data_IF_842998762006
#
_entry.id   IF_842998762006
#
_cell.length_a   1.000
_cell.length_b   1.000
_cell.length_c   1.000
_cell.angle_alpha   90.00
_cell.angle_beta   90.00
_cell.angle_gamma   90.00
#
_symmetry.space_group_name_H-M   'P 1'
#
loop_
_entity.id
_entity.type
_entity.pdbx_description
1 polymer ?
#
# COMPACT_ATOMS: atom_id res chain seq x y z
N UNK A 1 11.30 14.48 -10.67
CA UNK A 1 10.86 13.86 -10.14
C UNK A 1 11.51 12.03 -10.22
N UNK A 2 12.75 11.56 -9.66
CA UNK A 2 12.49 10.39 -9.63
C UNK A 2 11.82 9.39 -8.96
N UNK A 3 11.09 8.10 -9.76
CA UNK A 3 10.32 7.33 -9.69
C UNK A 3 10.67 5.78 -10.07
N UNK A 4 11.03 4.78 -9.09
CA UNK A 4 11.62 3.59 -9.06
C UNK A 4 10.75 2.65 -8.95
N UNK A 5 10.30 1.70 -9.56
CA UNK A 5 9.66 0.79 -9.73
C UNK A 5 10.11 -0.59 -9.46
N UNK A 6 9.66 -1.77 -8.17
CA UNK A 6 10.35 -2.40 -8.44
C UNK A 6 9.07 -3.67 -8.52
N UNK A 7 9.12 -4.49 -9.43
CA UNK A 7 8.37 -5.51 -9.41
C UNK A 7 8.44 -7.29 -8.94
N UNK A 8 7.99 -8.04 -8.64
CA UNK A 8 8.10 -9.52 -8.44
C UNK A 8 7.02 -9.73 -7.67
N UNK A 9 7.61 -11.39 -6.93
CA UNK A 9 6.63 -12.13 -6.33
C UNK A 9 6.67 -11.94 -5.09
N UNK A 10 5.85 -12.23 -4.06
CA UNK A 10 5.97 -12.37 -2.96
C UNK A 10 7.47 -13.07 -2.44
N UNK A 11 7.84 -12.74 -1.39
CA UNK A 11 8.70 -13.57 -0.93
C UNK A 11 10.39 -13.30 -1.73
N UNK A 12 10.29 -12.50 -2.78
CA UNK A 12 11.11 -12.52 -3.79
C UNK A 12 12.31 -11.35 -3.43
N UNK A 13 12.29 -10.93 -1.95
CA UNK A 13 13.17 -9.82 -1.39
C UNK A 13 13.30 -8.27 -1.57
N UNK A 14 12.12 -7.88 -2.54
CA UNK A 14 11.95 -6.69 -2.67
C UNK A 14 11.78 -5.53 -2.06
N UNK A 15 11.08 -5.55 -0.65
CA UNK A 15 11.25 -4.53 0.25
C UNK A 15 12.36 -4.58 1.06
N UNK A 16 13.61 -5.82 0.84
CA UNK A 16 14.53 -5.40 0.88
C UNK A 16 15.48 -4.50 0.22
N UNK A 17 15.73 -4.75 -1.22
CA UNK A 17 16.40 -3.91 -1.92
C UNK A 17 15.57 -2.70 -1.99
N UNK A 18 14.36 -2.74 -2.15
CA UNK A 18 13.35 -1.41 -2.34
C UNK A 18 14.43 -0.33 -1.31
N UNK A 19 13.82 -0.77 0.13
CA UNK A 19 14.76 0.01 0.62
C UNK A 19 16.18 0.29 0.74
N UNK A 20 16.99 -0.72 0.38
CA UNK A 20 18.40 -0.23 0.12
C UNK A 20 18.74 0.51 -0.95
N UNK A 21 17.85 0.53 -1.96
CA UNK A 21 18.35 1.11 -3.05
C UNK A 21 16.87 3.15 -2.48
N UNK A 22 16.19 3.03 -2.08
CA UNK A 22 15.52 4.23 -1.55
C UNK A 22 17.37 4.99 -0.04
N UNK A 23 17.41 4.29 0.74
CA UNK A 23 18.98 4.79 1.74
C UNK A 23 19.68 5.02 0.67
N UNK A 24 20.19 4.63 -0.29
CA UNK A 24 21.32 4.69 -0.88
C UNK A 24 21.37 6.10 -1.70
N UNK A 25 20.14 6.39 -2.53
CA UNK A 25 19.73 7.45 -3.05
C UNK A 25 18.90 8.85 -2.19
N UNK A 26 18.91 8.45 -0.91
CA UNK A 26 18.52 9.27 0.10
C UNK A 26 16.99 9.35 -0.55
N UNK A 27 16.11 8.64 -1.09
CA UNK A 27 14.74 9.00 -1.48
C UNK A 27 13.36 8.28 -1.02
N UNK A 28 12.59 8.11 -0.60
CA UNK A 28 11.50 7.78 -0.34
C UNK A 28 11.12 6.50 -0.67
N UNK A 29 11.22 5.11 0.12
CA UNK A 29 10.15 4.21 -0.13
C UNK A 29 8.73 3.88 0.19
N UNK A 30 8.31 3.24 -0.64
CA UNK A 30 6.58 3.04 -0.46
C UNK A 30 6.14 1.60 -0.36
N UNK A 31 6.12 0.83 0.35
CA UNK A 31 5.53 -0.39 0.69
C UNK A 31 3.96 -0.42 0.28
N UNK A 32 3.27 -0.55 -1.35
CA UNK A 32 2.41 -0.73 -1.27
C UNK A 32 1.42 -2.13 -1.15
N UNK A 33 2.18 -3.33 -0.77
CA UNK A 33 1.89 -4.51 0.12
C UNK A 33 1.20 -3.61 1.71
N UNK A 34 1.77 -3.10 2.39
CA UNK A 34 1.18 -2.50 3.23
C UNK A 34 -0.14 -1.30 2.89
N UNK A 35 -0.39 -0.72 2.37
CA UNK A 35 -1.33 -0.11 1.83
C UNK A 35 -2.77 -0.73 1.51
N UNK A 36 -2.60 -1.91 0.65
CA UNK A 36 -3.74 -3.03 0.46
C UNK A 36 -3.47 -3.41 1.90
N UNK A 37 -2.92 -3.96 2.86
CA UNK A 37 -3.12 -4.20 4.09
C UNK A 37 -3.95 -3.46 5.18
N UNK A 38 -3.57 -2.10 4.83
CA UNK A 38 -4.13 -1.20 5.82
C UNK A 38 -5.91 -0.96 5.00
N UNK A 39 -5.83 -0.93 3.61
CA UNK A 39 -7.34 -1.19 3.47
C UNK A 39 -8.11 -2.36 3.64
N UNK A 40 -7.75 -3.67 3.45
CA UNK A 40 -7.78 -5.25 4.69
C UNK A 40 -8.43 -4.54 6.18
N UNK A 41 -7.54 -4.01 6.63
CA UNK A 41 -7.82 -3.53 7.96
C UNK A 41 -8.80 -2.63 8.31
N UNK A 42 -9.14 -2.03 7.28
CA UNK A 42 -10.28 -0.94 7.59
C UNK A 42 -11.55 -1.72 7.26
N UNK A 43 -11.52 -2.37 6.16
CA UNK A 43 -13.07 -3.77 6.08
C UNK A 43 -12.82 -4.10 7.02
N UNK A 44 -12.24 -5.32 7.30
CA UNK A 44 -12.20 -6.05 9.02
C UNK A 44 -12.83 -5.41 9.80
N UNK A 45 -12.01 -3.83 10.07
CA UNK A 45 -12.70 -3.59 11.71
C UNK A 45 -14.04 -2.61 11.65
N UNK A 46 -14.28 -2.24 10.30
CA UNK A 46 -16.18 -2.19 10.05
C UNK A 46 -16.99 -3.38 9.68
N UNK A 47 -16.48 -4.40 10.16
CA UNK A 47 -17.08 -5.95 9.78
C UNK A 47 -17.42 -6.23 8.48
N UNK A 48 -17.30 -6.20 7.69
CA UNK A 48 -17.21 -6.28 6.07
C UNK A 48 -16.56 -7.02 5.58
N UNK A 49 -17.01 -8.05 4.69
CA UNK A 49 -16.31 -8.91 4.00
C UNK A 49 -15.45 -8.77 3.26
N UNK A 50 -14.02 -8.84 3.16
CA UNK A 50 -12.82 -8.72 2.04
C UNK A 50 -13.34 -9.08 1.01
N UNK A 51 -13.90 -9.71 0.57
CA UNK A 51 -14.47 -10.43 -0.77
C UNK A 51 -15.72 -9.92 -1.58
N UNK A 52 -16.57 -9.21 -0.70
CA UNK A 52 -17.26 -8.68 -1.27
C UNK A 52 -17.53 -7.01 -1.31
N UNK A 53 -17.55 -6.83 -2.76
CA UNK A 53 -16.84 -6.11 -3.66
C UNK A 53 -17.98 -4.88 -3.30
N UNK A 54 -18.64 -4.82 -3.10
CA UNK A 54 -20.24 -3.64 -2.59
C UNK A 54 -19.48 -3.25 -1.76
N UNK A 55 -19.37 -4.20 -0.56
CA UNK A 55 -19.16 -3.98 0.86
C UNK A 55 -17.95 -3.34 1.09
N UNK A 56 -16.92 -3.48 0.08
CA UNK A 56 -15.46 -3.16 0.03
C UNK A 56 -15.64 -1.79 -0.69
N UNK A 57 -16.47 -1.78 -1.53
CA UNK A 57 -16.45 -0.24 -2.24
C UNK A 57 -17.34 0.94 -1.51
N UNK A 58 -17.98 0.48 -0.34
CA UNK A 58 -18.31 1.45 0.82
C UNK A 58 -17.55 1.60 1.75
N UNK A 59 -16.47 0.75 1.90
CA UNK A 59 -15.42 1.49 2.96
C UNK A 59 -14.69 1.94 2.77
N UNK A 60 -14.52 2.28 1.23
CA UNK A 60 -13.30 2.95 0.42
C UNK A 60 -13.68 4.36 0.35
N UNK A 61 -14.84 4.82 0.03
CA UNK A 61 -15.72 5.42 -0.19
C UNK A 61 -15.18 6.43 1.31
N UNK A 62 -15.12 6.23 2.21
CA UNK A 62 -14.32 7.40 3.63
C UNK A 62 -13.14 6.76 3.88
N UNK A 63 -12.54 6.54 2.89
CA UNK A 63 -10.94 6.30 2.94
C UNK A 63 -10.26 7.57 2.82
N UNK A 64 -9.27 7.72 3.84
CA UNK A 64 -8.51 8.60 3.72
C UNK A 64 -7.07 7.98 4.07
N UNK A 65 -6.38 7.96 3.58
CA UNK A 65 -5.03 7.21 3.99
C UNK A 65 -3.64 8.19 4.07
N UNK A 66 -2.96 8.45 4.71
CA UNK A 66 -1.71 8.85 4.77
C UNK A 66 -0.79 8.22 5.33
N UNK A 67 0.39 8.62 4.58
CA UNK A 67 1.40 7.72 4.31
C UNK A 67 2.58 8.63 4.75
N UNK A 68 2.97 8.32 6.08
CA UNK A 68 4.04 9.99 6.94
C UNK A 68 5.87 8.76 7.31
N UNK A 69 6.56 8.95 7.46
CA UNK A 69 8.01 8.66 7.65
C UNK A 69 8.50 9.80 9.13
N UNK A 70 8.53 8.70 9.90
CA UNK A 70 8.39 9.08 11.00
C UNK A 70 9.64 7.83 11.78
N UNK A 71 10.57 8.25 12.23
CA UNK A 71 11.67 7.47 13.23
C UNK A 71 12.61 6.67 12.38
N UNK A 72 12.58 7.29 10.96
CA UNK A 72 13.32 6.12 9.92
C UNK A 72 12.58 4.97 9.36
N UNK A 73 11.45 5.14 9.96
CA UNK A 73 9.99 4.07 9.14
C UNK A 73 8.56 4.61 8.55
N UNK A 74 8.42 3.86 7.79
CA UNK A 74 7.35 4.66 6.82
C UNK A 74 6.06 4.33 8.35
N UNK A 75 4.90 4.96 8.14
CA UNK A 75 3.30 4.82 9.48
C UNK A 75 2.43 4.59 8.57
N UNK A 76 1.64 4.53 8.10
CA UNK A 76 0.36 4.67 7.63
C UNK A 76 -0.81 5.03 8.95
N UNK A 77 -1.49 5.97 8.38
CA UNK A 77 -2.64 6.59 8.69
C UNK A 77 -3.96 5.93 8.42
N UNK A 78 -4.89 5.55 8.51
CA UNK A 78 -6.19 5.51 8.32
C UNK A 78 -7.27 6.07 9.12
N UNK A 79 -7.83 7.37 8.48
CA UNK A 79 -8.64 8.24 9.19
C UNK A 79 -8.38 8.95 10.26
N UNK A 80 -7.49 9.27 10.07
CA UNK A 80 -6.42 9.94 11.43
C UNK A 80 -6.02 8.62 12.23
N UNK A 81 -6.20 7.32 12.69
CA UNK A 81 -5.46 6.11 13.21
C UNK A 81 -4.27 5.52 12.40
N UNK A 82 -3.27 5.46 13.35
CA UNK A 82 -1.69 4.84 12.81
C UNK A 82 -2.22 2.90 12.68
N UNK A 83 -2.56 2.74 11.47
CA UNK A 83 -2.46 1.43 11.55
C UNK A 83 -1.73 0.21 11.57
N UNK A 84 -0.58 1.08 11.00
CA UNK A 84 0.85 0.23 11.15
C UNK A 84 1.20 -0.83 11.78
N UNK A 85 1.13 -0.32 13.41
CA UNK A 85 1.28 -1.70 14.09
C UNK A 85 0.40 -3.15 13.97
N UNK A 86 -1.29 -2.67 13.31
CA UNK A 86 -1.32 -3.52 13.20
C UNK A 86 -1.48 -5.11 11.82
N UNK A 87 -0.69 -3.88 11.03
CA UNK A 87 -0.28 -4.45 9.67
C UNK A 87 0.52 -5.82 8.80
N UNK A 88 0.60 -6.11 10.16
CA UNK A 88 1.87 -7.47 10.20
C UNK A 88 1.12 -8.61 11.21
N UNK A 89 -0.40 -8.44 11.30
CA UNK A 89 -1.02 -9.57 12.16
C UNK A 89 -0.85 -10.88 10.73
N UNK A 90 -1.11 -12.05 11.45
CA UNK A 90 -1.15 -12.97 10.26
C UNK A 90 -2.30 -13.20 9.74
N UNK A 91 -2.77 -12.67 9.95
CA UNK A 91 -4.38 -12.96 9.01
C UNK A 91 -4.70 -11.66 7.89
N UNK A 92 -3.49 -10.63 7.68
CA UNK A 92 -3.65 -9.33 7.25
C UNK A 92 -3.14 -9.90 5.81
N UNK A 93 -2.31 -10.43 5.92
CA UNK A 93 -1.54 -11.23 4.86
C UNK A 93 -2.48 -11.40 3.60
N UNK A 94 -3.53 -12.63 3.94
CA UNK A 94 -4.60 -13.41 3.29
C UNK A 94 -5.52 -12.55 2.99
N UNK A 95 -5.84 -11.74 4.25
CA UNK A 95 -7.20 -10.31 4.10
C UNK A 95 -7.01 -9.37 3.25
N UNK A 96 -5.65 -9.08 2.91
CA UNK A 96 -4.69 -7.82 1.92
C UNK A 96 -4.85 -9.16 0.24
N UNK A 97 -4.51 -9.71 0.13
CA UNK A 97 -4.75 -10.75 -1.05
C UNK A 97 -6.01 -10.64 -1.48
N UNK A 98 -7.33 -10.87 -0.31
CA UNK A 98 -8.21 -10.96 -0.73
C UNK A 98 -9.15 -9.78 -1.87
N UNK A 99 -8.91 -8.74 -0.71
CA UNK A 99 -9.30 -7.40 -1.40
C UNK A 99 -8.56 -6.49 -2.52
N UNK A 100 -7.09 -7.24 -2.29
CA UNK A 100 -6.44 -6.74 -4.22
C UNK A 100 -6.92 -7.50 -5.21
N UNK A 101 -7.73 -8.85 -4.67
CA UNK A 101 -8.12 -9.49 -6.67
C UNK A 101 -9.37 -8.71 -6.99
N UNK A 102 -10.14 -7.56 -5.79
CA UNK A 102 -11.08 -6.48 -6.09
C UNK A 102 -10.92 -5.07 -6.95
N UNK A 103 -11.04 -5.36 -8.10
CA UNK A 103 -10.67 -3.85 -9.37
C UNK A 103 -10.64 -2.54 -8.35
N UNK A 104 -12.25 -2.28 -7.61
CA UNK A 104 -12.28 -1.06 -7.11
C UNK A 104 -11.22 -1.04 -6.31
N UNK A 105 -10.60 -1.82 -5.23
CA UNK A 105 -9.09 -1.71 -4.40
C UNK A 105 -8.09 -1.15 -5.06
N UNK A 106 -7.73 -1.98 -6.32
CA UNK A 106 -6.65 -1.75 -7.71
C UNK A 106 -6.75 -0.39 -7.78
N UNK A 107 -8.04 -0.15 -8.77
CA UNK A 107 -7.96 1.06 -9.23
C UNK A 107 -7.78 2.73 -7.61
N UNK A 108 -8.16 2.32 -6.99
CA UNK A 108 -8.17 3.04 -5.37
C UNK A 108 -6.77 3.60 -5.15
N UNK A 109 -6.03 2.25 -5.10
CA UNK A 109 -4.51 2.23 -4.66
C UNK A 109 -3.35 2.77 -6.09
N UNK A 110 -3.72 2.27 -7.22
CA UNK A 110 -2.85 3.46 -8.25
C UNK A 110 -3.21 4.83 -8.25
N UNK A 111 -4.26 5.51 -7.83
CA UNK A 111 -4.54 6.78 -7.63
C UNK A 111 -3.91 6.85 -6.19
N UNK A 112 -3.90 6.88 -5.31
CA UNK A 112 -2.73 7.31 -3.82
C UNK A 112 -1.43 7.15 -4.74
N UNK A 113 -1.01 5.76 -4.97
CA UNK A 113 0.53 5.71 -5.24
C UNK A 113 0.82 6.97 -6.28
N UNK A 114 0.24 6.80 -7.50
CA UNK A 114 0.89 8.02 -8.74
C UNK A 114 0.67 9.60 -7.80
N UNK A 115 -0.50 9.51 -6.49
CA UNK A 115 -0.48 10.56 -6.11
C UNK A 115 0.36 11.33 -5.35
N UNK A 116 1.35 10.13 -4.56
CA UNK A 116 2.23 10.29 -3.95
C UNK A 116 2.94 10.32 -4.45
N UNK A 117 3.58 9.26 -5.83
CA UNK A 117 4.89 9.84 -6.68
C UNK A 117 5.07 11.20 -7.62
N UNK A 118 3.85 11.83 -7.70
CA UNK A 118 4.19 13.29 -8.17
C UNK A 118 4.45 13.99 -7.19
N UNK A 119 4.91 13.78 -5.88
CA UNK A 119 4.87 15.03 -5.13
C UNK A 119 6.35 14.59 -4.41
N UNK A 120 6.69 13.18 -4.42
CA UNK A 120 8.08 13.13 -3.99
C UNK A 120 9.02 12.13 -4.67
N UNK A 121 10.53 11.94 -4.73
CA UNK A 121 10.89 11.07 -5.20
C UNK A 121 10.79 9.32 -4.79
N UNK A 122 10.68 8.55 -5.10
CA UNK A 122 10.16 7.41 -4.37
C UNK A 122 10.46 6.36 -5.33
N UNK A 123 10.67 5.42 -4.45
CA UNK A 123 11.04 3.84 -4.63
C UNK A 123 9.37 2.77 -4.27
N UNK A 124 8.59 2.62 -5.38
CA UNK A 124 7.35 1.78 -4.77
C UNK A 124 7.95 0.07 -4.88
N UNK A 125 7.30 -0.55 -3.93
CA UNK A 125 7.93 -2.43 -4.23
C UNK A 125 6.29 -2.88 -4.92
N UNK A 126 6.46 -3.89 -5.37
CA UNK A 126 4.55 -4.38 -5.94
C UNK A 126 5.09 -5.20 -6.62
N UNK A 127 3.68 -5.80 -7.57
CA UNK A 127 4.22 -6.68 -9.06
C UNK A 127 3.46 -6.15 -9.76
N UNK A 128 3.33 -4.88 -10.12
CA UNK A 128 2.60 -4.35 -11.52
C UNK A 128 2.86 -2.74 -11.21
N UNK A 129 4.00 -2.41 -10.44
CA UNK A 129 3.88 -1.04 -10.21
C UNK A 129 4.37 -0.43 -11.33
N UNK A 130 5.33 -1.19 -12.08
CA UNK A 130 6.13 -0.29 -13.33
C UNK A 130 5.26 -0.78 -14.80
N UNK A 131 4.28 -1.46 -14.28
CA UNK A 131 3.15 -2.20 -15.61
C UNK A 131 1.94 -1.51 -15.53
N UNK A 132 1.41 -1.17 -14.16
CA UNK A 132 0.09 -0.35 -14.18
C UNK A 132 0.00 0.82 -13.69
N UNK A 133 1.22 0.79 -12.67
CA UNK A 133 0.98 2.25 -11.63
C UNK A 133 1.66 3.67 -11.84
N UNK A 134 2.97 3.52 -12.12
CA UNK A 134 3.55 3.92 -13.39
C UNK A 134 4.25 3.96 -14.57
N UNK A 135 3.20 3.79 -15.55
CA UNK A 135 4.05 3.15 -16.88
C UNK A 135 4.98 4.69 -17.68
#
# INVERSE_FOLDING_TARGET
>A
MINIAIDGPAGAGKSTIAKAVAGKLGIIYLDTGAMYRSVAYLVLKRGADVKDEAAVAEVLSDLDMDIRYEGGAQQIYVNGENVTPYLRAPHMSKAASDVSALPVVRYKMVELQREFARTHDVVLDGRDIGTFVLP
#
